data_IF_023264375404
#
_entry.id   IF_023264375404
#
_cell.length_a   1.000
_cell.length_b   1.000
_cell.length_c   1.000
_cell.angle_alpha   90.00
_cell.angle_beta   90.00
_cell.angle_gamma   90.00
#
_symmetry.space_group_name_H-M   'P 1'
#
loop_
_entity.id
_entity.type
_entity.pdbx_description
1 polymer ?
#
# COMPACT_ATOMS: atom_id res chain seq x y z
N UNK A 1 33.85 18.58 28.39
CA UNK A 1 33.19 18.36 27.21
C UNK A 1 31.61 17.55 27.26
N UNK A 2 30.99 18.71 26.73
CA UNK A 2 29.28 18.65 26.64
C UNK A 2 28.90 17.44 26.03
N UNK A 3 28.21 16.43 26.63
CA UNK A 3 27.65 15.20 26.25
C UNK A 3 26.37 15.24 25.79
N UNK A 4 26.47 16.58 24.38
CA UNK A 4 25.21 16.65 23.50
C UNK A 4 23.91 15.09 23.43
N UNK A 5 23.18 15.06 24.44
CA UNK A 5 21.89 14.31 24.88
C UNK A 5 21.50 14.51 23.23
N UNK A 6 21.24 14.12 22.56
CA UNK A 6 20.39 13.63 21.39
C UNK A 6 19.13 13.30 22.10
N UNK A 7 17.76 14.42 22.64
CA UNK A 7 16.59 13.89 22.49
C UNK A 7 15.67 13.73 21.08
N UNK A 8 15.57 12.51 21.41
CA UNK A 8 15.01 11.66 20.42
C UNK A 8 13.67 12.62 20.88
N UNK A 9 13.02 13.27 19.76
CA UNK A 9 11.87 14.20 19.63
C UNK A 9 10.75 12.92 19.40
N UNK A 10 9.75 13.11 20.48
CA UNK A 10 9.09 12.15 20.45
C UNK A 10 7.80 12.84 18.86
N UNK A 11 8.32 11.97 17.48
CA UNK A 11 7.68 12.22 16.17
C UNK A 11 6.19 11.35 16.70
N UNK A 12 5.02 12.37 16.28
CA UNK A 12 3.61 11.40 16.42
C UNK A 12 3.01 11.48 15.18
N UNK A 13 2.34 10.68 14.84
CA UNK A 13 1.69 10.47 13.26
C UNK A 13 0.89 11.85 12.54
N UNK A 14 0.61 12.79 13.42
CA UNK A 14 0.04 14.12 12.87
C UNK A 14 1.01 14.77 12.82
N UNK A 15 2.38 15.05 13.28
CA UNK A 15 3.83 15.72 12.92
C UNK A 15 4.25 15.16 11.68
N UNK A 16 4.27 14.02 11.14
CA UNK A 16 4.49 12.89 10.20
C UNK A 16 3.59 13.26 8.96
N UNK A 17 1.89 13.69 9.49
CA UNK A 17 0.47 14.08 8.12
C UNK A 17 0.90 15.17 7.76
N UNK A 18 0.88 15.99 8.82
CA UNK A 18 1.13 17.40 8.74
C UNK A 18 2.48 18.14 7.92
N UNK A 19 3.61 17.23 7.91
CA UNK A 19 4.74 17.72 6.98
C UNK A 19 3.99 17.02 5.62
N UNK A 20 4.07 15.94 5.53
CA UNK A 20 3.22 15.46 4.34
C UNK A 20 1.96 16.14 3.56
N UNK A 21 1.27 17.04 4.58
CA UNK A 21 0.26 18.44 3.76
C UNK A 21 0.98 19.07 2.87
N UNK A 22 2.25 19.56 4.05
CA UNK A 22 2.58 21.00 3.68
C UNK A 22 3.56 20.97 2.81
N UNK A 23 4.11 19.79 2.11
CA UNK A 23 5.28 19.25 1.08
C UNK A 23 4.49 19.04 -0.31
N UNK A 24 3.00 18.82 -0.14
CA UNK A 24 2.96 18.59 -1.16
C UNK A 24 2.85 16.83 -1.93
N UNK A 25 3.46 16.29 -1.02
CA UNK A 25 3.45 14.94 -1.63
C UNK A 25 1.90 14.04 -1.41
N UNK A 26 1.15 14.71 -0.29
CA UNK A 26 -0.54 13.97 -0.93
C UNK A 26 -1.10 14.16 -1.56
N UNK A 27 -0.75 15.41 -2.36
CA UNK A 27 -1.39 16.05 -3.80
C UNK A 27 -0.55 15.34 -4.67
N UNK A 28 0.56 14.95 -4.70
CA UNK A 28 1.38 14.03 -5.68
C UNK A 28 0.92 12.51 -5.82
N UNK A 29 0.66 12.01 -4.13
CA UNK A 29 0.19 10.45 -4.23
C UNK A 29 -1.35 10.87 -4.65
N UNK A 30 -2.45 11.46 -4.47
CA UNK A 30 -3.46 11.77 -4.78
C UNK A 30 -3.31 11.89 -6.65
N UNK A 31 -2.98 12.86 -7.54
CA UNK A 31 -2.28 12.57 -8.99
C UNK A 31 -1.86 11.27 -9.06
N UNK A 32 -1.02 10.68 -8.67
CA UNK A 32 -0.93 9.42 -9.30
C UNK A 32 -1.89 8.21 -8.83
N UNK A 33 -3.05 8.36 -8.14
CA UNK A 33 -3.83 7.44 -8.00
C UNK A 33 -4.64 7.98 -8.97
N UNK A 34 -5.29 9.45 -9.30
CA UNK A 34 -6.54 9.51 -9.72
C UNK A 34 -5.98 8.94 -11.48
N UNK A 35 -4.52 9.03 -11.96
CA UNK A 35 -3.89 8.52 -13.26
C UNK A 35 -4.02 7.18 -13.56
N UNK A 36 -3.39 6.27 -12.45
CA UNK A 36 -3.84 5.31 -12.53
C UNK A 36 -5.36 4.83 -12.67
N UNK A 37 -6.42 5.34 -11.92
CA UNK A 37 -7.52 4.75 -11.76
C UNK A 37 -8.19 5.42 -13.37
N UNK A 38 -8.09 6.42 -14.16
CA UNK A 38 -8.26 6.80 -15.43
C UNK A 38 -7.83 6.20 -16.02
N UNK A 39 -6.96 5.66 -15.82
CA UNK A 39 -6.58 4.39 -16.66
C UNK A 39 -6.89 3.22 -16.73
N UNK A 40 -7.79 2.71 -15.96
CA UNK A 40 -8.16 1.52 -15.17
C UNK A 40 -8.90 0.99 -16.49
N UNK A 41 -8.61 0.06 -17.41
CA UNK A 41 -9.57 -0.40 -18.29
C UNK A 41 -10.33 -1.66 -17.81
N UNK A 42 -10.05 -2.23 -16.80
CA UNK A 42 -11.23 -2.81 -16.15
C UNK A 42 -12.91 -1.99 -15.73
N UNK A 43 -12.13 -1.00 -15.45
CA UNK A 43 -13.40 -0.23 -14.43
C UNK A 43 -14.13 0.63 -15.64
N UNK A 44 -13.18 1.49 -16.42
CA UNK A 44 -13.75 1.73 -17.92
C UNK A 44 -15.17 0.48 -18.42
N UNK A 45 -14.49 -0.33 -18.81
CA UNK A 45 -15.45 -1.86 -19.56
C UNK A 45 -16.50 -1.95 -18.67
N UNK A 46 -16.35 -2.16 -17.35
CA UNK A 46 -17.57 -2.45 -16.28
C UNK A 46 -18.64 -1.16 -16.36
N UNK A 47 -18.20 0.09 -16.81
CA UNK A 47 -19.00 0.88 -17.00
C UNK A 47 -19.66 0.88 -18.30
N UNK A 48 -19.18 0.75 -19.01
CA UNK A 48 -19.36 0.52 -20.57
C UNK A 48 -20.39 -0.35 -20.34
N UNK A 49 -19.87 -1.83 -20.14
CA UNK A 49 -21.03 -2.90 -19.57
C UNK A 49 -22.74 -2.39 -18.75
N UNK A 50 -22.11 -1.38 -17.76
CA UNK A 50 -23.81 -1.20 -17.09
C UNK A 50 -24.03 0.15 -17.52
N UNK A 51 -23.49 0.74 -18.67
CA UNK A 51 -24.49 1.86 -19.49
C UNK A 51 -25.41 0.91 -20.43
N UNK A 52 -24.48 0.13 -20.92
CA UNK A 52 -25.47 -1.21 -22.54
C UNK A 52 -26.24 -1.65 -21.65
N UNK A 53 -25.97 -2.02 -20.42
CA UNK A 53 -27.26 -2.38 -19.60
C UNK A 53 -28.20 -1.29 -18.87
N UNK A 54 -28.06 -0.22 -19.13
CA UNK A 54 -29.03 0.59 -18.69
C UNK A 54 -30.81 0.79 -18.92
N UNK A 55 -31.55 0.68 -17.73
CA UNK A 55 -32.96 0.67 -17.67
C UNK A 55 -33.06 2.01 -18.71
N UNK A 56 -32.40 3.07 -18.55
CA UNK A 56 -32.50 4.07 -19.19
C UNK A 56 -32.32 4.40 -20.68
N UNK A 57 -31.31 3.62 -20.93
CA UNK A 57 -31.01 3.35 -22.29
C UNK A 57 -32.32 2.63 -23.24
N UNK A 58 -32.64 1.27 -22.30
CA UNK A 58 -32.79 0.51 -23.00
C UNK A 58 -35.01 0.39 -22.93
N UNK A 59 -35.23 1.96 -22.01
CA UNK A 59 -36.77 1.56 -22.10
C UNK A 59 -37.38 2.16 -23.95
N UNK A 60 -38.37 1.83 -24.05
CA UNK A 60 -38.84 2.50 -25.12
C UNK A 60 -39.03 3.69 -24.98
N UNK A 61 -38.38 4.69 -26.11
CA UNK A 61 -39.19 5.90 -26.05
C UNK A 61 -37.94 6.99 -25.55
N UNK A 62 -37.09 6.11 -25.28
CA UNK A 62 -35.41 7.16 -24.91
C UNK A 62 -34.92 7.68 -25.83
N UNK A 63 -34.85 7.48 -27.32
CA UNK A 63 -34.73 8.08 -28.40
C UNK A 63 -35.14 9.10 -28.81
N UNK A 64 -36.55 9.78 -28.14
CA UNK A 64 -37.27 11.12 -28.42
C UNK A 64 -36.86 11.98 -26.89
N UNK A 65 -36.05 11.31 -26.25
CA UNK A 65 -35.13 12.22 -24.89
C UNK A 65 -33.99 13.21 -25.73
N UNK A 66 -34.22 14.23 -25.12
CA UNK A 66 -32.57 14.84 -25.20
C UNK A 66 -31.76 14.35 -24.99
N UNK A 67 -30.46 14.95 -25.41
CA UNK A 67 -29.21 14.05 -24.93
C UNK A 67 -29.15 14.32 -23.42
N UNK A 68 -29.29 15.91 -23.09
CA UNK A 68 -29.59 15.44 -21.46
C UNK A 68 -29.84 15.60 -20.88
N UNK A 69 -30.98 14.92 -20.92
CA UNK A 69 -31.93 14.54 -20.29
C UNK A 69 -31.48 12.78 -19.98
N UNK A 70 -31.16 12.35 -21.30
CA UNK A 70 -30.68 10.89 -21.51
C UNK A 70 -29.35 10.44 -20.62
N UNK A 71 -28.50 11.91 -20.33
CA UNK A 71 -27.14 11.49 -19.62
C UNK A 71 -27.72 12.10 -18.30
N UNK A 72 -28.49 12.19 -17.79
CA UNK A 72 -29.05 13.24 -16.37
C UNK A 72 -29.71 12.43 -15.86
N UNK A 73 -30.47 11.53 -16.45
CA UNK A 73 -31.27 9.98 -15.79
C UNK A 73 -30.13 9.07 -15.67
N UNK A 74 -29.35 8.78 -16.77
CA UNK A 74 -27.87 7.47 -16.95
C UNK A 74 -27.50 7.80 -16.03
N UNK A 75 -27.36 9.22 -15.83
CA UNK A 75 -26.82 9.64 -14.20
C UNK A 75 -26.81 9.03 -12.85
N UNK A 76 -28.01 9.24 -12.75
CA UNK A 76 -29.13 9.02 -11.91
C UNK A 76 -28.95 7.41 -11.45
N UNK A 77 -29.02 6.65 -12.54
CA UNK A 77 -29.32 5.11 -12.68
C UNK A 77 -27.72 4.62 -12.19
N UNK A 78 -26.66 5.56 -12.58
CA UNK A 78 -25.56 4.70 -12.21
C UNK A 78 -24.19 5.16 -11.44
N UNK A 79 -24.56 6.12 -11.24
CA UNK A 79 -23.68 6.69 -10.74
C UNK A 79 -22.71 6.30 -9.20
N UNK A 80 -23.83 6.15 -8.71
CA UNK A 80 -23.75 5.37 -7.31
C UNK A 80 -22.94 4.01 -7.06
N UNK A 81 -23.25 3.36 -8.53
CA UNK A 81 -22.44 2.07 -8.62
C UNK A 81 -21.43 1.94 -9.12
N UNK A 82 -20.91 2.88 -10.15
CA UNK A 82 -19.84 2.94 -10.37
C UNK A 82 -18.90 4.14 -9.64
N UNK A 83 -19.37 5.02 -9.03
CA UNK A 83 -18.80 5.76 -7.79
C UNK A 83 -18.18 4.57 -6.77
N UNK A 84 -18.93 3.22 -6.62
CA UNK A 84 -18.92 2.47 -5.35
C UNK A 84 -17.32 1.70 -6.19
N UNK A 85 -17.55 1.04 -7.04
CA UNK A 85 -16.79 0.44 -7.99
C UNK A 85 -15.29 1.17 -8.09
N UNK A 86 -15.46 2.62 -8.37
CA UNK A 86 -13.88 3.27 -8.51
C UNK A 86 -13.60 3.41 -7.03
N UNK A 87 -14.19 3.93 -5.56
CA UNK A 87 -13.64 3.72 -4.28
C UNK A 87 -13.01 2.56 -3.92
N UNK A 88 -14.06 1.56 -4.34
CA UNK A 88 -12.93 0.15 -3.74
C UNK A 88 -11.78 0.01 -4.76
N UNK A 89 -11.57 0.13 -5.98
CA UNK A 89 -10.04 0.59 -6.62
C UNK A 89 -9.14 1.47 -6.08
N UNK A 90 -9.83 2.40 -5.93
CA UNK A 90 -8.84 3.52 -5.16
C UNK A 90 -8.44 2.55 -3.54
N UNK A 91 -9.18 2.36 -2.97
CA UNK A 91 -9.05 1.08 -1.86
C UNK A 91 -7.73 0.09 -2.05
N UNK A 92 -8.16 -0.82 -2.82
CA UNK A 92 -6.91 -1.78 -3.58
C UNK A 92 -5.68 -1.12 -4.32
N UNK A 93 -5.40 0.16 -4.81
CA UNK A 93 -4.43 0.76 -5.09
C UNK A 93 -3.94 1.48 -4.26
N UNK A 94 -4.20 1.91 -3.22
CA UNK A 94 -3.58 2.30 -1.44
C UNK A 94 -3.38 1.93 -0.75
N UNK A 95 -3.91 -0.02 -0.92
CA UNK A 95 -3.62 -1.21 -0.04
C UNK A 95 -2.15 -1.97 -0.55
N UNK A 96 -2.48 -1.57 -1.55
CA UNK A 96 -1.48 -2.45 -2.06
C UNK A 96 0.15 -2.34 -1.71
N UNK A 97 0.91 -3.78 -1.81
CA UNK A 97 1.95 -3.77 -1.06
C UNK A 97 3.25 -3.67 -2.52
N UNK A 98 2.77 -3.72 -3.61
CA UNK A 98 3.88 -3.71 -4.88
C UNK A 98 3.82 -2.00 -5.64
N UNK A 99 3.22 -1.58 -5.70
CA UNK A 99 2.93 -0.38 -6.71
C UNK A 99 2.71 1.50 -5.75
N UNK A 100 1.71 1.94 -5.51
CA UNK A 100 1.00 3.32 -5.27
C UNK A 100 1.53 3.19 -3.72
N UNK A 101 0.27 2.03 -3.32
CA UNK A 101 0.50 1.93 -1.78
C UNK A 101 2.27 1.45 -0.73
N UNK A 102 2.76 0.52 -1.68
CA UNK A 102 4.14 0.48 -1.19
C UNK A 102 4.78 2.48 -1.49
N UNK A 103 4.72 2.99 -2.15
CA UNK A 103 5.20 3.97 -2.47
C UNK A 103 4.60 5.01 -1.29
N UNK A 104 3.48 5.25 -1.09
CA UNK A 104 2.97 5.94 0.14
C UNK A 104 4.01 5.39 1.57
N UNK A 105 3.92 4.05 1.95
CA UNK A 105 4.41 3.16 3.04
C UNK A 105 6.09 3.91 3.53
N UNK A 106 6.55 3.82 2.22
CA UNK A 106 7.97 4.68 2.02
C UNK A 106 7.95 6.19 2.16
N UNK A 107 7.40 6.63 1.25
CA UNK A 107 7.03 7.91 1.72
C UNK A 107 7.13 8.50 3.15
N UNK A 108 5.78 7.54 3.67
CA UNK A 108 6.03 7.91 5.07
C UNK A 108 6.88 7.94 6.07
N UNK A 109 7.60 6.49 5.82
CA UNK A 109 8.55 6.11 6.54
C UNK A 109 9.73 7.32 6.53
N UNK A 110 10.08 7.53 5.50
CA UNK A 110 10.69 8.91 4.78
C UNK A 110 10.61 9.87 5.40
N UNK A 111 9.74 10.58 5.36
CA UNK A 111 9.44 11.79 6.73
C UNK A 111 9.25 11.12 8.05
N UNK A 112 8.76 9.89 8.85
CA UNK A 112 9.46 9.74 10.06
C UNK A 112 10.62 9.66 10.28
N UNK A 113 11.73 8.95 9.84
CA UNK A 113 12.85 8.88 10.13
C UNK A 113 13.56 10.32 9.85
N UNK A 114 12.98 11.25 8.71
CA UNK A 114 13.74 12.40 8.55
C UNK A 114 13.35 13.39 9.85
N UNK A 115 11.97 13.36 10.88
CA UNK A 115 11.63 14.21 11.83
C UNK A 115 12.16 13.69 12.78
N UNK A 116 12.59 12.13 13.23
CA UNK A 116 13.01 11.58 14.21
C UNK A 116 14.23 11.99 14.12
N UNK A 117 14.87 12.40 13.43
CA UNK A 117 16.40 12.66 13.21
C UNK A 117 17.76 11.45 13.20
N UNK A 118 16.25 9.93 12.19
CA UNK A 118 17.06 8.95 11.87
C UNK A 118 17.52 9.11 10.38
N UNK A 119 17.62 9.90 10.17
CA UNK A 119 18.50 10.18 8.30
C UNK A 119 19.55 9.88 8.05
N UNK A 120 20.04 8.70 7.27
CA UNK A 120 20.95 8.28 6.87
C UNK A 120 22.04 9.44 6.78
N UNK A 121 23.16 9.93 7.06
CA UNK A 121 24.04 10.38 6.50
C UNK A 121 24.02 11.07 4.85
N UNK A 122 23.89 11.95 4.51
CA UNK A 122 24.39 12.30 2.91
C UNK A 122 25.34 12.08 2.30
N UNK A 123 26.15 11.69 3.56
CA UNK A 123 27.78 11.46 2.96
C UNK A 123 28.27 9.97 3.50
N UNK A 124 29.02 9.07 3.08
CA UNK A 124 29.56 8.21 4.47
C UNK A 124 30.46 8.69 5.08
N UNK A 125 30.37 8.55 6.67
CA UNK A 125 32.02 9.74 7.34
C UNK A 125 32.97 8.99 6.00
N UNK A 126 33.49 9.94 5.86
CA UNK A 126 35.09 9.95 5.23
C UNK A 126 35.96 9.07 6.37
N UNK A 127 36.20 7.56 7.04
CA UNK A 127 37.28 7.33 7.63
C UNK A 127 38.91 7.28 6.61
N UNK A 128 39.10 8.98 7.57
CA UNK A 128 40.42 9.20 6.65
C UNK A 128 41.42 8.16 7.71
N UNK A 129 41.51 6.90 6.93
CA UNK A 129 42.83 5.68 7.06
C UNK A 129 43.99 6.66 6.67
N UNK A 130 44.44 7.47 7.85
CA UNK A 130 46.25 7.73 7.42
C UNK A 130 47.11 6.13 7.13
N UNK A 131 48.04 6.57 6.39
CA UNK A 131 48.24 4.85 5.83
C UNK A 131 49.59 5.29 6.80
N UNK A 132 49.79 4.68 7.93
CA UNK A 132 51.05 4.79 8.74
C UNK A 132 51.57 3.41 8.62
N UNK A 133 53.32 4.06 8.07
CA UNK A 133 54.33 2.59 6.74
C UNK A 133 54.70 1.74 7.71
N UNK A 134 54.43 0.69 7.18
CA UNK A 134 55.82 -0.32 7.16
C UNK A 134 55.74 -1.87 8.31
N UNK A 135 56.04 -3.11 7.42
CA UNK A 135 57.04 -3.82 6.86
C UNK A 135 56.75 -5.11 6.10
N UNK A 136 57.11 -5.62 5.50
CA UNK A 136 56.98 -7.00 4.64
C UNK A 136 57.87 -7.93 5.31
N UNK A 137 57.20 -9.19 5.12
CA UNK A 137 58.25 -10.58 4.98
C UNK A 137 57.44 -11.61 5.00
N UNK A 138 57.11 -11.65 3.80
CA UNK A 138 57.68 -13.37 3.02
C UNK A 138 57.57 -14.66 4.18
N UNK A 139 57.72 -15.82 3.54
CA UNK A 139 56.52 -16.71 3.03
C UNK A 139 56.78 -18.08 3.61
N UNK A 140 55.74 -18.95 2.79
CA UNK A 140 55.60 -20.02 2.65
C UNK A 140 54.56 -21.14 2.74
N UNK A 141 54.44 -22.05 1.64
CA UNK A 141 53.50 -23.27 1.12
C UNK A 141 53.27 -24.03 1.54
N UNK A 142 52.27 -24.81 2.07
CA UNK A 142 51.86 -26.03 1.47
C UNK A 142 50.32 -26.41 2.53
N UNK A 143 49.41 -26.69 1.78
CA UNK A 143 49.44 -28.09 1.26
C UNK A 143 48.80 -29.07 1.21
N UNK A 144 47.48 -29.26 0.83
CA UNK A 144 46.91 -30.37 1.69
C UNK A 144 45.77 -31.31 2.16
N UNK A 145 44.38 -31.22 1.66
CA UNK A 145 43.80 -32.54 1.47
C UNK A 145 42.25 -31.86 2.43
N UNK A 146 41.15 -32.18 1.92
CA UNK A 146 39.65 -32.35 2.26
C UNK A 146 39.67 -33.39 2.92
N UNK A 147 38.41 -32.93 3.79
CA UNK A 147 37.15 -34.00 4.00
C UNK A 147 35.93 -33.74 3.68
N UNK A 148 35.05 -33.79 3.63
CA UNK A 148 33.37 -34.23 3.43
C UNK A 148 32.93 -34.27 4.74
N UNK A 149 32.00 -33.53 4.92
CA UNK A 149 30.77 -34.13 5.56
C UNK A 149 29.52 -33.67 4.85
N UNK A 150 28.37 -33.58 4.44
CA UNK A 150 27.25 -34.48 4.64
C UNK A 150 26.53 -33.59 5.42
N UNK A 151 25.34 -32.90 4.73
CA UNK A 151 24.40 -33.66 4.63
C UNK A 151 22.85 -33.23 5.47
N UNK A 152 21.67 -33.04 5.41
CA UNK A 152 20.33 -33.00 6.06
C UNK A 152 20.21 -31.36 6.78
N UNK A 153 19.23 -30.92 5.79
CA UNK A 153 18.40 -30.69 5.70
C UNK A 153 16.77 -30.73 7.11
N UNK A 154 15.84 -30.44 6.09
CA UNK A 154 14.40 -30.11 7.03
C UNK A 154 13.99 -28.46 7.76
N UNK A 155 13.20 -28.15 8.46
CA UNK A 155 12.07 -28.17 7.54
C UNK A 155 11.28 -27.37 7.66
N UNK A 156 10.53 -26.58 6.83
CA UNK A 156 9.10 -25.29 7.03
C UNK A 156 8.04 -26.20 7.92
N UNK A 157 7.70 -25.16 8.76
CA UNK A 157 6.62 -25.55 9.96
C UNK A 157 5.62 -24.18 9.83
N UNK A 158 4.93 -23.89 8.98
CA UNK A 158 3.50 -23.14 9.43
C UNK A 158 3.00 -23.65 10.45
N UNK A 159 2.68 -22.78 11.32
CA UNK A 159 1.48 -23.07 11.85
C UNK A 159 0.25 -22.06 11.89
N UNK A 160 -0.34 -22.62 11.50
CA UNK A 160 -2.23 -22.28 11.20
C UNK A 160 -2.80 -22.39 12.25
N UNK A 161 -3.50 -21.55 13.19
CA UNK A 161 -4.60 -21.23 14.21
C UNK A 161 -5.53 -21.26 14.24
N UNK A 162 -6.59 -22.29 14.40
CA UNK A 162 -7.96 -23.21 14.32
C UNK A 162 -8.82 -21.72 14.47
N UNK A 163 -9.88 -22.51 13.81
CA UNK A 163 -11.13 -21.95 14.00
C UNK A 163 -11.59 -23.08 14.91
N UNK A 164 -13.24 -22.64 15.95
CA UNK A 164 -13.85 -23.41 16.68
C UNK A 164 -14.98 -22.87 16.39
N UNK A 165 -16.16 -23.34 16.12
CA UNK A 165 -17.56 -23.51 16.04
C UNK A 165 -18.03 -24.22 16.31
N UNK A 166 -19.14 -24.29 17.59
CA UNK A 166 -20.62 -24.50 17.44
C UNK A 166 -21.39 -24.83 18.30
N UNK A 167 -22.59 -24.50 18.31
CA UNK A 167 -23.57 -25.26 19.47
C UNK A 167 -24.65 -23.45 20.18
N UNK A 168 -25.59 -23.40 19.93
CA UNK A 168 -26.76 -24.00 19.71
C UNK A 168 -27.11 -24.39 20.89
N UNK A 169 -28.57 -23.77 21.24
CA UNK A 169 -30.10 -23.58 21.90
C UNK A 169 -31.05 -22.36 22.08
N UNK A 170 -31.65 -21.94 21.13
CA UNK A 170 -33.01 -22.22 20.86
C UNK A 170 -34.21 -21.33 22.16
N UNK A 171 -34.67 -20.63 21.31
CA UNK A 171 -35.67 -19.61 22.11
C UNK A 171 -36.41 -18.63 21.10
N UNK A 172 -37.80 -19.48 20.55
CA UNK A 172 -38.68 -19.35 20.46
C UNK A 172 -38.94 -17.73 19.57
N UNK A 173 -40.04 -18.03 18.28
CA UNK A 173 -41.04 -17.24 17.65
C UNK A 173 -42.39 -17.21 18.48
N UNK A 174 -43.17 -15.93 18.08
CA UNK A 174 -44.58 -15.94 17.77
C UNK A 174 -45.13 -14.70 17.85
N UNK A 175 -45.60 -14.10 16.92
CA UNK A 175 -46.48 -12.77 16.67
C UNK A 175 -48.02 -13.18 17.28
N UNK A 176 -49.11 -12.32 17.91
CA UNK A 176 -50.27 -11.67 17.61
C UNK A 176 -50.95 -11.16 19.15
N UNK A 177 -50.99 -10.11 19.10
CA UNK A 177 -52.28 -9.95 20.01
C UNK A 177 -53.83 -8.85 18.61
N UNK A 178 -54.50 -9.12 19.24
CA UNK A 178 -56.24 -9.11 18.34
C UNK A 178 -56.41 -7.72 19.02
#
# INVERSE_FOLDING_TARGET
MESSSSQQQLITPEDVLESLMNDGTIDAIRLKIITQLKANEELKNTTVKMVEQSKVLNTPGAEKQTKRELFDALRQELETSVLEKASKSVWELILDNNGIGKELSQTVEKVFCRLSGREPPLFPASVELEPEKGKEKETEENGGKEQENVMDNSDSSTKKRKFDEIGSEEGTDEVASR
#
